data_IF_884465938972
#
_entry.id   IF_884465938972
#
_cell.length_a   1.000
_cell.length_b   1.000
_cell.length_c   1.000
_cell.angle_alpha   90.00
_cell.angle_beta   90.00
_cell.angle_gamma   90.00
#
_symmetry.space_group_name_H-M   'P 1'
#
loop_
_entity.id
_entity.type
_entity.pdbx_description
1 polymer ?
#
# COMPACT_ATOMS: atom_id res chain seq x y z
N UNK A 1 25.92 8.70 -6.19
CA UNK A 1 25.08 7.67 -5.87
C UNK A 1 24.55 7.62 -4.46
N UNK A 2 25.09 8.20 -3.71
CA UNK A 2 24.30 8.64 -2.49
C UNK A 2 23.22 9.37 -2.55
N UNK A 3 21.97 9.29 -1.81
CA UNK A 3 20.71 10.59 -1.69
C UNK A 3 19.80 9.96 -2.59
N UNK A 4 19.06 8.35 -2.39
CA UNK A 4 18.59 7.90 -3.26
C UNK A 4 17.53 6.90 -1.95
N UNK A 5 18.30 6.41 -0.42
CA UNK A 5 17.88 5.34 0.10
C UNK A 5 17.36 5.83 1.01
N UNK A 6 16.32 5.75 1.72
CA UNK A 6 15.74 6.28 3.51
C UNK A 6 16.09 4.06 4.46
N UNK A 7 16.86 3.94 4.97
CA UNK A 7 17.20 3.30 5.27
C UNK A 7 16.93 2.89 6.93
N UNK A 8 16.93 1.95 6.79
CA UNK A 8 16.13 1.08 8.82
C UNK A 8 16.76 -0.10 9.22
N UNK A 9 17.84 -0.15 9.74
CA UNK A 9 18.52 -1.56 9.86
C UNK A 9 17.93 -1.89 11.52
N UNK A 10 16.97 -1.59 12.12
CA UNK A 10 16.59 -1.84 13.22
C UNK A 10 15.13 -2.12 13.23
N UNK A 11 14.28 -2.89 13.67
CA UNK A 11 12.95 -2.80 14.20
C UNK A 11 12.11 -1.99 15.34
N UNK A 12 11.71 -1.21 15.65
CA UNK A 12 11.26 -0.68 16.48
C UNK A 12 9.92 -0.66 16.71
N UNK A 13 9.60 -1.63 17.38
CA UNK A 13 7.91 -1.12 17.33
C UNK A 13 6.72 0.34 17.61
N UNK A 14 7.80 0.90 18.74
CA UNK A 14 7.49 2.78 18.60
C UNK A 14 7.58 3.55 17.99
N UNK A 15 7.99 3.15 16.88
CA UNK A 15 8.81 4.07 15.32
C UNK A 15 7.84 3.55 14.37
N UNK A 16 7.00 2.51 13.96
CA UNK A 16 6.57 1.68 13.40
C UNK A 16 5.24 2.85 12.52
N UNK A 17 4.16 3.44 13.68
CA UNK A 17 3.48 4.53 12.92
C UNK A 17 4.01 5.87 12.32
N UNK A 18 5.55 5.85 12.62
CA UNK A 18 6.31 6.75 12.31
C UNK A 18 6.97 6.79 10.61
N UNK A 19 7.45 5.23 10.92
CA UNK A 19 7.81 4.51 9.11
C UNK A 19 6.72 4.73 8.53
N UNK A 20 5.45 3.82 8.75
CA UNK A 20 4.52 3.71 8.03
C UNK A 20 4.31 4.65 7.06
N UNK A 21 3.91 6.27 7.67
CA UNK A 21 3.55 7.14 7.00
C UNK A 21 5.27 7.82 6.23
N UNK A 22 6.24 7.61 6.51
CA UNK A 22 7.23 7.79 6.04
C UNK A 22 7.62 7.32 4.45
N UNK A 23 7.03 5.57 4.61
CA UNK A 23 7.69 5.00 3.38
C UNK A 23 6.20 4.47 2.89
N UNK A 24 5.45 5.65 2.68
CA UNK A 24 3.94 5.65 2.21
C UNK A 24 4.66 5.36 0.83
N UNK A 25 3.85 4.58 -0.20
CA UNK A 25 3.66 4.48 -1.56
C UNK A 25 2.28 4.94 -2.03
N UNK A 26 2.02 5.48 -3.27
CA UNK A 26 1.11 6.16 -4.15
C UNK A 26 1.74 6.83 -5.11
N UNK A 27 0.89 7.19 -6.16
CA UNK A 27 0.92 7.58 -7.39
C UNK A 27 -0.04 8.59 -7.78
N UNK A 28 -0.65 9.65 -6.88
CA UNK A 28 -1.45 10.11 -7.38
C UNK A 28 -2.99 10.19 -7.31
N UNK A 29 -3.14 9.03 -7.55
CA UNK A 29 -4.90 8.49 -7.29
C UNK A 29 -5.04 7.69 -5.75
N UNK A 30 -4.19 7.24 -5.97
CA UNK A 30 -4.52 6.69 -4.51
C UNK A 30 -3.00 6.58 -3.98
N UNK A 31 -2.65 6.14 -2.14
CA UNK A 31 -1.50 5.86 -1.57
C UNK A 31 -1.97 4.87 -0.59
N UNK A 32 -1.16 4.07 -0.33
CA UNK A 32 -0.68 3.01 0.73
C UNK A 32 0.11 3.54 1.80
N UNK A 33 0.05 3.49 3.55
CA UNK A 33 0.84 3.93 4.07
C UNK A 33 1.92 2.54 4.22
N UNK A 34 3.60 2.85 4.38
CA UNK A 34 4.23 2.04 4.37
C UNK A 34 4.21 0.95 5.69
N UNK A 35 3.29 0.47 6.12
CA UNK A 35 2.97 -0.94 6.76
C UNK A 35 3.48 -2.02 6.44
N UNK A 36 3.78 -2.96 7.04
CA UNK A 36 4.17 -4.27 6.80
C UNK A 36 3.14 -5.22 6.35
N UNK A 37 3.14 -5.91 5.47
CA UNK A 37 2.41 -6.54 4.83
C UNK A 37 1.59 -7.88 5.57
N UNK A 38 0.41 -7.59 5.87
CA UNK A 38 -0.75 -8.41 6.96
C UNK A 38 -0.87 -7.97 8.40
N UNK A 39 0.15 -7.38 8.69
CA UNK A 39 0.04 -6.70 10.25
C UNK A 39 -1.00 -5.66 10.16
N UNK A 40 -2.13 -6.27 11.50
CA UNK A 40 -3.11 -5.82 11.72
C UNK A 40 -3.27 -4.22 12.26
N UNK A 41 -4.10 -3.18 12.38
CA UNK A 41 -4.08 -2.26 13.00
C UNK A 41 -4.12 -2.89 14.44
N UNK A 42 -3.28 -2.14 15.33
CA UNK A 42 -2.78 -2.33 16.81
C UNK A 42 -2.16 -0.72 17.85
N UNK A 43 -1.44 -0.96 18.93
CA UNK A 43 -1.36 0.23 19.15
C UNK A 43 0.10 0.61 18.21
N UNK A 44 0.82 -0.46 17.53
CA UNK A 44 2.29 0.36 16.86
C UNK A 44 1.93 0.69 15.37
N UNK A 45 0.96 -0.30 14.76
CA UNK A 45 0.56 -0.23 13.61
C UNK A 45 -0.44 0.15 13.16
N UNK A 46 -0.82 0.91 12.35
CA UNK A 46 -2.11 1.62 11.03
C UNK A 46 -2.04 1.53 9.86
N UNK A 47 -2.03 0.63 8.93
CA UNK A 47 -2.05 0.03 7.70
C UNK A 47 -3.06 0.80 7.22
N UNK A 48 -2.94 1.65 6.10
CA UNK A 48 -3.93 2.47 5.56
C UNK A 48 -4.09 2.58 4.21
N UNK A 49 -4.99 2.93 3.53
CA UNK A 49 -5.04 3.24 1.73
C UNK A 49 -6.31 4.24 1.85
N UNK A 50 -5.79 5.48 1.13
CA UNK A 50 -6.05 6.62 0.65
C UNK A 50 -6.29 6.61 -0.81
N UNK A 51 -7.48 7.36 -1.32
CA UNK A 51 -8.12 8.03 -2.32
C UNK A 51 -7.96 8.96 -2.47
N UNK A 52 -7.30 9.91 -3.68
CA UNK A 52 -7.25 11.13 -3.88
C UNK A 52 -8.69 11.66 -4.59
N UNK A 53 -9.14 12.41 -3.56
CA UNK A 53 -10.63 13.11 -3.50
C UNK A 53 -11.70 11.88 -2.84
N UNK A 54 -10.89 10.90 -2.10
CA UNK A 54 -12.01 10.09 -1.16
C UNK A 54 -12.56 10.54 -0.31
N UNK A 55 -13.25 11.56 0.31
CA UNK A 55 -14.27 11.78 1.05
C UNK A 55 -15.58 11.00 1.31
N UNK A 56 -16.01 11.00 2.74
CA UNK A 56 -17.09 10.90 3.10
C UNK A 56 -17.41 11.38 4.64
N UNK A 57 -18.90 12.30 4.58
CA UNK A 57 -19.39 12.72 5.78
C UNK A 57 -19.81 11.95 7.22
N UNK A 58 -19.79 12.00 7.75
CA UNK A 58 -20.32 10.87 8.82
C UNK A 58 -21.09 12.15 9.89
N UNK A 59 -21.97 12.03 10.69
CA UNK A 59 -22.43 12.53 12.00
C UNK A 59 -22.20 11.49 12.65
N UNK A 60 -22.01 12.81 14.17
CA UNK A 60 -21.77 11.99 15.38
C UNK A 60 -22.51 12.51 16.73
N UNK A 61 -23.08 12.00 17.79
CA UNK A 61 -23.47 13.01 18.68
C UNK A 61 -22.58 12.91 19.96
N UNK A 62 -22.01 13.66 20.21
CA UNK A 62 -20.99 14.14 21.16
C UNK A 62 -21.41 15.58 22.19
N UNK A 63 -21.83 14.84 23.29
CA UNK A 63 -22.52 15.95 24.44
C UNK A 63 -23.89 16.60 24.15
N UNK A 64 -24.60 15.71 23.18
CA UNK A 64 -26.18 15.83 23.00
C UNK A 64 -26.21 16.76 21.68
N UNK A 65 -24.85 16.82 21.00
CA UNK A 65 -25.08 17.65 19.79
C UNK A 65 -24.53 16.95 18.68
N UNK A 66 -25.04 16.79 17.66
CA UNK A 66 -24.99 16.13 16.32
C UNK A 66 -23.66 16.94 15.61
N UNK A 67 -22.06 16.70 15.28
CA UNK A 67 -21.35 17.37 14.61
C UNK A 67 -21.16 16.06 13.22
N UNK A 68 -21.10 16.79 12.62
CA UNK A 68 -21.10 16.67 11.20
C UNK A 68 -19.77 16.80 10.76
N UNK A 69 -18.67 15.93 10.44
CA UNK A 69 -17.38 15.93 9.52
C UNK A 69 -17.26 15.27 8.40
N UNK A 70 -16.56 16.04 7.72
CA UNK A 70 -15.91 15.61 6.45
C UNK A 70 -14.32 15.04 6.06
N UNK A 71 -13.78 13.73 6.37
CA UNK A 71 -13.26 12.83 6.65
C UNK A 71 -12.29 12.34 5.43
N UNK A 72 -11.58 12.20 5.12
CA UNK A 72 -10.52 11.64 4.22
C UNK A 72 -10.47 10.07 4.47
N UNK A 73 -11.29 9.30 3.70
CA UNK A 73 -11.61 7.86 4.26
C UNK A 73 -10.56 7.04 4.01
N UNK A 74 -10.30 5.95 5.04
CA UNK A 74 -9.52 4.74 4.90
C UNK A 74 -9.97 3.42 4.14
N UNK A 75 -9.56 3.53 2.71
CA UNK A 75 -10.27 2.64 2.14
C UNK A 75 -9.54 1.35 2.04
N UNK A 76 -10.04 -0.13 1.81
CA UNK A 76 -9.95 -1.29 1.93
C UNK A 76 -8.67 -1.41 1.78
N UNK A 77 -8.15 -2.42 2.63
CA UNK A 77 -6.43 -2.96 2.65
C UNK A 77 -6.26 -3.97 1.92
N UNK A 78 -5.20 -4.02 0.88
CA UNK A 78 -5.08 -4.63 -0.27
C UNK A 78 -3.91 -5.18 0.53
N UNK A 79 -2.75 -5.06 1.15
CA UNK A 79 -1.44 -5.19 1.24
C UNK A 79 -1.30 -6.78 2.28
N UNK A 80 -2.79 -7.29 2.79
CA UNK A 80 -2.77 -8.03 3.43
C UNK A 80 -1.93 -9.63 2.69
N UNK A 81 -0.97 -9.63 3.07
CA UNK A 81 -0.29 -11.30 2.93
C UNK A 81 0.58 -11.71 4.24
N UNK A 82 -0.01 -12.51 4.24
CA UNK A 82 0.42 -13.55 5.98
C UNK A 82 0.87 -15.19 5.32
N UNK A 83 1.93 -15.34 5.78
CA UNK A 83 2.44 -16.42 5.63
C UNK A 83 2.71 -17.33 7.38
N UNK A 84 1.96 -19.23 7.43
CA UNK A 84 2.30 -19.54 8.40
C UNK A 84 3.01 -21.02 8.24
N UNK A 85 4.10 -21.40 8.69
CA UNK A 85 4.50 -23.02 8.56
C UNK A 85 3.18 -23.82 9.05
N UNK A 86 3.30 -24.83 8.75
CA UNK A 86 2.64 -25.72 9.03
C UNK A 86 2.54 -26.22 10.61
N UNK A 87 1.82 -26.28 11.52
CA UNK A 87 2.07 -26.27 12.75
C UNK A 87 2.77 -24.91 13.75
N UNK A 88 2.31 -24.29 13.16
CA UNK A 88 3.18 -22.65 13.54
C UNK A 88 2.17 -21.22 13.30
N UNK A 89 2.32 -20.76 14.00
CA UNK A 89 1.45 -19.08 14.17
C UNK A 89 1.55 -18.43 13.13
N UNK A 90 0.44 -17.09 12.24
CA UNK A 90 1.20 -16.47 11.17
C UNK A 90 1.76 -15.42 11.79
N UNK A 91 2.68 -15.04 10.48
CA UNK A 91 4.30 -14.62 11.03
C UNK A 91 3.37 -13.27 11.53
N UNK A 92 4.02 -12.51 12.48
CA UNK A 92 3.65 -11.34 12.97
C UNK A 92 5.25 -10.51 13.97
N UNK A 93 5.39 -9.98 13.07
CA UNK A 93 7.06 -9.19 13.46
C UNK A 93 7.06 -8.37 14.82
N UNK A 94 6.21 -8.68 15.57
CA UNK A 94 6.00 -8.00 17.13
C UNK A 94 6.03 -9.33 18.43
N UNK A 95 5.88 -10.89 17.42
CA UNK A 95 5.98 -11.39 18.22
C UNK A 95 7.19 -12.70 17.80
N UNK A 96 8.20 -12.39 17.17
CA UNK A 96 9.54 -13.36 16.81
C UNK A 96 10.47 -12.52 17.75
N UNK A 97 11.47 -13.63 17.26
CA UNK A 97 12.74 -13.02 17.54
C UNK A 97 13.24 -12.67 16.45
N UNK A 98 13.55 -11.49 15.95
CA UNK A 98 14.33 -11.04 15.04
C UNK A 98 15.51 -10.87 15.10
N UNK A 99 16.48 -11.64 13.80
CA UNK A 99 17.52 -11.71 13.53
C UNK A 99 18.70 -10.79 12.72
N UNK A 100 17.80 -10.23 11.96
CA UNK A 100 18.11 -9.09 11.10
C UNK A 100 17.09 -8.56 10.59
N UNK A 101 17.17 -7.06 10.27
CA UNK A 101 15.74 -5.88 10.07
C UNK A 101 16.52 -5.86 8.92
N UNK A 102 16.10 -5.09 7.74
CA UNK A 102 16.06 -4.13 6.72
C UNK A 102 14.81 -3.57 6.06
N UNK A 103 14.59 -2.36 6.18
CA UNK A 103 13.93 -1.42 5.23
C UNK A 103 14.72 0.03 4.30
N UNK A 104 13.90 -0.44 3.61
CA UNK A 104 14.36 0.42 2.52
C UNK A 104 13.41 1.34 1.86
N UNK A 105 13.14 2.47 2.02
CA UNK A 105 12.64 3.41 1.03
C UNK A 105 13.29 3.73 -0.18
N UNK A 106 13.49 3.03 -1.84
CA UNK A 106 14.22 3.80 -2.97
C UNK A 106 13.73 5.11 -3.11
N UNK A 107 13.95 5.89 -3.54
CA UNK A 107 13.26 6.85 -4.10
C UNK A 107 13.44 7.41 -5.01
N UNK A 108 14.32 6.69 -5.42
CA UNK A 108 14.56 6.67 -7.10
C UNK A 108 13.90 5.78 -7.79
N UNK A 109 13.39 5.11 -7.61
CA UNK A 109 12.66 3.32 -8.11
C UNK A 109 11.17 3.78 -7.68
N UNK A 110 10.89 4.43 -6.55
CA UNK A 110 9.55 4.14 -5.37
C UNK A 110 9.24 2.80 -5.22
N UNK A 111 10.04 2.04 -4.63
CA UNK A 111 10.13 0.91 -4.28
C UNK A 111 10.33 1.07 -2.63
N UNK A 112 9.44 0.53 -1.91
CA UNK A 112 9.66 -0.21 -0.17
C UNK A 112 10.67 -1.66 -0.40
N UNK A 113 11.36 -1.93 0.04
CA UNK A 113 12.09 -3.27 0.76
C UNK A 113 12.24 -3.67 1.93
N UNK A 114 11.47 -4.98 2.31
CA UNK A 114 12.05 -5.01 3.35
C UNK A 114 12.70 -6.61 3.35
N UNK A 115 13.92 -6.79 4.37
CA UNK A 115 14.77 -7.84 4.61
C UNK A 115 14.41 -8.23 6.02
N UNK A 116 13.46 -9.53 6.56
CA UNK A 116 13.24 -9.87 8.00
C UNK A 116 14.03 -11.18 7.91
N UNK A 117 15.25 -11.65 8.56
CA UNK A 117 15.65 -12.81 9.29
C UNK A 117 15.20 -12.87 10.53
N UNK A 118 14.20 -13.84 11.17
CA UNK A 118 13.32 -14.57 12.25
C UNK A 118 13.39 -15.12 12.53
N UNK A 119 13.08 -15.96 13.67
CA UNK A 119 13.02 -17.21 14.29
C UNK A 119 12.00 -17.27 15.04
N UNK A 120 10.92 -18.15 15.03
CA UNK A 120 9.52 -18.32 15.48
C UNK A 120 9.56 -19.19 16.91
N UNK A 121 8.72 -19.63 17.27
CA UNK A 121 8.04 -19.95 18.42
C UNK A 121 8.96 -21.87 18.41
N UNK A 122 8.50 -22.03 17.45
CA UNK A 122 9.12 -23.60 16.68
C UNK A 122 10.98 -23.64 16.47
N UNK A 123 11.38 -22.15 16.48
CA UNK A 123 12.95 -22.37 16.12
C UNK A 123 13.01 -22.64 14.27
N UNK A 124 12.28 -22.55 14.13
CA UNK A 124 12.54 -21.68 12.27
C UNK A 124 12.65 -20.79 12.25
N UNK A 125 13.87 -20.92 11.39
CA UNK A 125 14.26 -19.51 10.59
C UNK A 125 14.13 -19.06 9.35
N UNK A 126 13.48 -18.27 9.41
CA UNK A 126 13.22 -17.68 7.90
C UNK A 126 13.57 -16.15 7.36
N UNK A 127 14.10 -16.32 6.43
CA UNK A 127 14.64 -15.11 5.93
C UNK A 127 12.93 -14.68 4.77
N UNK A 128 12.42 -13.66 5.17
CA UNK A 128 11.57 -13.27 3.91
C UNK A 128 12.19 -11.86 3.45
N UNK A 129 12.21 -11.37 2.53
CA UNK A 129 12.13 -10.53 1.82
C UNK A 129 10.62 -9.76 1.32
N UNK A 130 10.13 -8.79 0.99
CA UNK A 130 9.35 -8.29 0.53
C UNK A 130 9.68 -6.67 -0.29
N UNK A 131 8.96 -6.49 -1.69
CA UNK A 131 8.80 -5.36 -2.32
C UNK A 131 8.00 -5.34 -2.03
N UNK A 132 7.53 -3.80 -2.42
CA UNK A 132 6.39 -3.42 -2.83
C UNK A 132 6.24 -1.67 -3.85
N UNK A 133 5.39 -2.09 -4.66
CA UNK A 133 5.07 -0.50 -5.54
C UNK A 133 3.45 0.25 -5.70
N UNK A 134 2.94 0.93 -5.71
CA UNK A 134 2.07 1.70 -6.10
C UNK A 134 2.58 2.52 -7.72
N UNK A 135 2.21 1.59 -8.62
CA UNK A 135 2.44 1.59 -10.10
C UNK A 135 2.37 3.32 -10.35
N UNK A 136 3.91 3.98 -11.04
CA UNK A 136 3.32 4.71 -11.45
C UNK A 136 3.15 5.23 -13.17
N UNK A 137 3.71 4.26 -13.26
CA UNK A 137 2.72 4.23 -14.47
C UNK A 137 1.50 3.94 -15.21
N UNK A 138 0.73 3.08 -14.39
CA UNK A 138 -0.37 2.59 -14.39
C UNK A 138 -1.37 3.40 -12.98
N UNK A 139 -1.74 4.22 -12.91
CA UNK A 139 -2.66 4.62 -11.83
C UNK A 139 -3.57 3.84 -11.05
N UNK A 140 -4.28 2.72 -11.76
CA UNK A 140 -4.61 1.80 -11.03
C UNK A 140 -3.99 0.60 -10.76
N UNK A 141 -2.43 0.65 -10.34
CA UNK A 141 -2.07 -0.98 -10.35
C UNK A 141 -1.26 -0.71 -8.80
N UNK A 142 -1.32 -1.92 -8.19
CA UNK A 142 -0.26 -1.88 -7.35
C UNK A 142 0.34 -3.67 -6.68
N UNK A 143 1.29 -3.67 -6.52
CA UNK A 143 1.81 -4.97 -6.61
C UNK A 143 2.73 -4.78 -5.52
N UNK A 144 3.09 -6.33 -5.10
CA UNK A 144 3.87 -6.77 -3.79
C UNK A 144 4.57 -7.97 -4.22
N UNK A 145 5.90 -8.14 -4.16
CA UNK A 145 6.63 -9.42 -4.24
C UNK A 145 6.73 -10.15 -2.84
N UNK A 146 7.04 -11.31 -2.45
CA UNK A 146 8.02 -11.77 -1.42
C UNK A 146 8.51 -12.73 -1.92
N UNK A 147 9.70 -13.00 -1.36
CA UNK A 147 10.22 -14.12 -1.66
C UNK A 147 10.46 -14.57 -0.24
N UNK A 148 9.97 -15.60 0.37
CA UNK A 148 10.39 -16.93 1.34
C UNK A 148 11.12 -17.65 1.08
N UNK A 149 12.56 -17.80 1.92
CA UNK A 149 13.12 -18.69 2.15
C UNK A 149 13.74 -19.33 3.53
N UNK A 150 13.38 -20.54 3.33
CA UNK A 150 13.37 -21.47 5.14
C UNK A 150 15.03 -21.56 5.27
N UNK A 151 15.49 -21.04 6.80
CA UNK A 151 17.21 -21.46 6.60
C UNK A 151 17.24 -22.65 7.26
N UNK A 152 16.59 -23.26 8.02
CA UNK A 152 17.07 -24.40 8.68
C UNK A 152 15.51 -25.73 8.86
N UNK A 153 14.61 -25.10 7.73
CA UNK A 153 13.23 -25.94 8.21
C UNK A 153 12.87 -26.36 6.34
N UNK A 154 12.17 -27.52 6.44
CA UNK A 154 11.54 -27.60 4.94
C UNK A 154 10.01 -28.29 5.73
N UNK A 155 8.94 -28.12 4.33
CA UNK A 155 7.84 -28.77 5.01
C UNK A 155 6.43 -27.48 4.59
N UNK A 156 5.16 -28.11 4.98
CA UNK A 156 4.12 -26.85 4.10
C UNK A 156 3.73 -25.89 4.87
N UNK A 157 3.73 -24.62 3.75
CA UNK A 157 3.32 -23.30 4.25
C UNK A 157 1.68 -23.05 3.98
N UNK A 158 1.29 -22.11 4.70
CA UNK A 158 0.12 -21.50 4.12
C UNK A 158 0.46 -20.07 4.15
N UNK A 159 0.21 -19.46 3.08
CA UNK A 159 0.09 -18.54 2.71
C UNK A 159 -1.58 -17.69 2.56
N UNK A 160 -1.71 -16.36 2.94
CA UNK A 160 -2.87 -15.77 3.74
C UNK A 160 -3.22 -14.60 2.52
N UNK A 161 -3.71 -14.77 1.70
CA UNK A 161 -4.28 -13.36 0.58
C UNK A 161 -5.55 -12.93 0.84
N UNK A 162 -5.52 -11.40 1.34
CA UNK A 162 -6.60 -11.07 1.55
C UNK A 162 -6.86 -9.58 0.91
N UNK A 163 -8.31 -8.94 0.89
CA UNK A 163 -8.92 -7.87 0.70
C UNK A 163 -9.78 -7.70 1.80
N UNK A 164 -9.36 -6.32 2.63
CA UNK A 164 -10.32 -6.00 3.96
C UNK A 164 -11.08 -4.94 3.33
N UNK A 165 -12.38 -4.65 3.77
CA UNK A 165 -13.64 -3.87 3.44
C UNK A 165 -14.01 -3.04 4.91
N UNK A 166 -12.94 -4.35 5.89
CA UNK A 166 -13.74 -3.52 7.35
C UNK A 166 -13.04 -2.59 8.37
N UNK A 167 -12.22 -2.10 7.36
CA UNK A 167 -11.30 -0.94 7.95
C UNK A 167 -12.09 0.14 8.05
N UNK A 168 -11.67 1.15 9.64
CA UNK A 168 -12.47 2.37 10.76
C UNK A 168 -11.13 3.45 10.36
N UNK A 169 -11.75 4.94 10.42
CA UNK A 169 -10.82 5.91 10.45
C UNK A 169 -10.37 6.08 11.28
N UNK A 170 -9.29 5.51 12.15
CA UNK A 170 -9.08 5.66 13.49
C UNK A 170 -7.57 6.07 13.48
N UNK A 171 -7.10 6.63 12.97
CA UNK A 171 -5.77 6.90 12.50
C UNK A 171 -5.06 8.10 13.30
N UNK A 172 -6.06 8.48 13.50
CA UNK A 172 -6.02 9.99 15.07
C UNK A 172 -6.90 9.87 16.20
N UNK A 173 -5.97 9.95 17.21
CA UNK A 173 -6.39 9.66 18.63
C UNK A 173 -7.62 10.78 19.02
N UNK A 174 -7.16 11.58 19.03
CA UNK A 174 -8.55 13.11 18.99
C UNK A 174 -9.99 12.08 18.56
N UNK A 175 -9.95 12.11 17.28
CA UNK A 175 -10.79 11.87 16.37
C UNK A 175 -11.83 10.75 16.84
N UNK A 176 -11.87 9.29 17.79
CA UNK A 176 -11.88 8.50 17.77
C UNK A 176 -13.08 8.16 18.63
N UNK A 177 -13.59 9.78 19.36
CA UNK A 177 -15.00 9.53 19.81
C UNK A 177 -16.20 9.92 18.86
N UNK A 178 -15.56 10.38 17.46
CA UNK A 178 -16.65 10.78 16.71
C UNK A 178 -16.60 8.74 15.76
N UNK A 179 -17.95 9.28 15.13
CA UNK A 179 -18.28 7.96 13.94
C UNK A 179 -16.98 7.98 13.00
N UNK A 180 -16.68 6.61 13.22
CA UNK A 180 -15.42 6.33 12.06
C UNK A 180 -15.53 5.34 10.39
N UNK A 181 -16.82 4.51 10.81
CA UNK A 181 -17.24 3.77 9.79
C UNK A 181 -17.63 4.45 8.65
N UNK A 182 -17.12 4.93 7.58
CA UNK A 182 -17.89 5.55 6.35
C UNK A 182 -17.94 4.25 4.97
N UNK A 183 -17.42 3.36 5.22
CA UNK A 183 -17.86 1.95 4.32
C UNK A 183 -18.99 1.23 4.67
N UNK A 184 -19.47 1.10 3.55
CA UNK A 184 -20.63 -0.39 3.59
C UNK A 184 -19.95 -1.25 2.50
N UNK A 185 -20.15 -2.28 2.63
CA UNK A 185 -19.93 -3.87 1.55
C UNK A 185 -20.61 -3.95 0.51
N UNK A 186 -20.48 -3.74 -0.36
CA UNK A 186 -21.40 -3.99 -1.86
C UNK A 186 -21.28 -5.58 -2.20
N UNK A 187 -20.36 -5.58 -2.08
CA UNK A 187 -19.84 -7.43 -3.05
C UNK A 187 -18.34 -7.29 -2.87
N UNK A 188 -18.11 -9.39 -2.89
CA UNK A 188 -17.09 -9.96 -2.59
C UNK A 188 -16.97 -11.21 -2.73
N UNK A 189 -16.05 -12.09 -3.63
CA UNK A 189 -15.70 -12.95 -3.44
C UNK A 189 -14.67 -13.35 -4.57
N UNK A 190 -14.47 -14.71 -5.05
CA UNK A 190 -13.63 -14.84 -6.11
C UNK A 190 -13.98 -14.78 -7.75
N UNK A 191 -12.80 -14.57 -8.52
CA UNK A 191 -13.11 -14.64 -10.09
C UNK A 191 -12.22 -15.39 -10.39
N UNK A 192 -12.55 -16.63 -11.25
CA UNK A 192 -12.14 -17.20 -11.92
C UNK A 192 -11.13 -18.26 -11.08
N UNK A 193 -9.81 -18.64 -11.09
CA UNK A 193 -9.51 -19.64 -10.28
C UNK A 193 -8.68 -19.23 -9.05
N UNK A 194 -7.79 -18.08 -9.49
CA UNK A 194 -6.68 -17.63 -8.83
C UNK A 194 -6.96 -16.16 -8.03
N UNK A 195 -8.27 -15.50 -8.76
CA UNK A 195 -8.24 -14.36 -8.24
C UNK A 195 -9.72 -14.24 -7.13
N UNK A 196 -9.37 -12.65 -6.58
CA UNK A 196 -10.42 -12.64 -5.59
C UNK A 196 -10.86 -10.85 -5.60
N UNK A 197 -11.84 -10.51 -5.11
CA UNK A 197 -12.25 -9.31 -4.99
C UNK A 197 -13.03 -8.70 -4.04
N UNK A 198 -13.19 -7.32 -3.83
CA UNK A 198 -13.93 -6.47 -2.96
C UNK A 198 -14.48 -5.29 -3.75
N UNK A 199 -15.98 -4.95 -3.26
CA UNK A 199 -16.34 -3.78 -3.59
C UNK A 199 -16.96 -3.31 -2.02
N UNK A 200 -16.49 -1.98 -2.01
CA UNK A 200 -17.38 -0.88 -1.45
C UNK A 200 -18.19 0.49 -2.04
N UNK A 201 -19.04 0.96 -0.86
CA UNK A 201 -19.04 2.25 -0.99
C UNK A 201 -19.27 3.27 0.18
N UNK A 202 -18.80 4.13 0.01
CA UNK A 202 -19.11 5.14 0.75
C UNK A 202 -20.54 5.65 1.41
N UNK A 203 -20.95 5.24 2.84
CA UNK A 203 -21.54 5.60 3.24
C UNK A 203 -22.70 7.04 3.11
N UNK A 204 -22.24 7.87 2.79
CA UNK A 204 -22.66 9.31 2.02
C UNK A 204 -22.42 9.89 0.77
N UNK A 205 -21.05 10.03 0.53
CA UNK A 205 -20.60 10.49 -0.94
C UNK A 205 -20.61 9.45 -1.65
N UNK A 206 -20.93 8.40 -1.32
CA UNK A 206 -21.79 6.64 -2.33
C UNK A 206 -20.51 6.95 -3.70
N UNK A 207 -19.45 7.00 -3.29
CA UNK A 207 -18.37 6.61 -3.94
C UNK A 207 -17.80 5.16 -3.96
N UNK A 208 -18.05 4.43 -4.92
CA UNK A 208 -17.91 2.74 -5.11
C UNK A 208 -16.86 2.55 -5.06
N UNK A 209 -15.44 1.72 -4.41
CA UNK A 209 -14.25 1.13 -5.30
C UNK A 209 -14.51 -0.31 -4.74
N UNK A 210 -13.70 -0.60 -6.02
CA UNK A 210 -13.92 -2.31 -6.07
C UNK A 210 -12.27 -2.11 -6.80
N UNK A 211 -11.58 -3.90 -5.90
CA UNK A 211 -10.24 -3.95 -5.60
C UNK A 211 -10.56 -5.39 -6.31
N UNK A 212 -9.61 -5.83 -6.94
CA UNK A 212 -9.43 -7.23 -7.50
C UNK A 212 -7.98 -7.39 -7.23
N UNK A 213 -7.54 -8.80 -6.69
CA UNK A 213 -6.53 -9.03 -6.47
C UNK A 213 -5.73 -10.63 -7.05
N UNK A 214 -4.77 -10.32 -7.48
CA UNK A 214 -4.14 -12.26 -8.12
C UNK A 214 -3.12 -12.60 -7.19
N UNK A 215 -3.22 -13.91 -6.82
CA UNK A 215 -1.70 -14.03 -6.05
C UNK A 215 -1.39 -15.31 -6.67
N UNK A 216 0.10 -15.23 -7.30
CA UNK A 216 0.58 -16.49 -7.90
C UNK A 216 2.20 -16.99 -6.98
N UNK A 217 2.30 -17.74 -6.77
CA UNK A 217 3.61 -18.55 -6.42
C UNK A 217 4.74 -19.29 -7.50
N UNK A 218 5.66 -18.59 -7.28
CA UNK A 218 6.97 -19.79 -8.37
C UNK A 218 7.39 -20.15 -7.73
N UNK A 219 8.55 -20.81 -7.87
CA UNK A 219 10.05 -21.95 -7.65
C UNK A 219 10.76 -21.85 -8.90
N UNK A 220 12.22 -21.31 -8.28
CA UNK A 220 13.38 -21.29 -8.93
C UNK A 220 13.86 -22.65 -9.28
N UNK A 221 13.68 -23.15 -7.90
CA UNK A 221 14.91 -24.62 -7.85
C UNK A 221 13.93 -25.61 -7.36
N UNK A 222 12.66 -25.82 -7.54
CA UNK A 222 12.09 -26.99 -7.11
C UNK A 222 10.75 -26.95 -8.02
N UNK A 223 10.17 -28.09 -7.68
CA UNK A 223 8.32 -27.60 -8.60
C UNK A 223 7.57 -28.23 -6.83
N UNK A 224 6.24 -27.90 -6.55
CA UNK A 224 5.67 -27.39 -5.67
C UNK A 224 4.14 -27.31 -6.17
N UNK A 225 3.31 -28.18 -6.24
CA UNK A 225 1.66 -27.92 -6.07
C UNK A 225 1.13 -27.49 -5.07
N UNK A 226 -0.28 -26.17 -5.73
CA UNK A 226 -0.31 -24.87 -4.71
C UNK A 226 -1.85 -25.65 -4.31
N UNK A 227 -2.11 -25.90 -3.48
CA UNK A 227 -3.54 -25.71 -3.27
C UNK A 227 -3.98 -24.91 -2.61
N UNK A 228 -5.23 -24.53 -3.02
CA UNK A 228 -6.06 -23.03 -3.44
C UNK A 228 -7.28 -23.07 -2.41
N UNK A 229 -7.49 -22.36 -1.29
CA UNK A 229 -8.71 -22.26 -0.96
C UNK A 229 -9.39 -20.94 -0.76
N UNK A 230 -10.52 -20.52 -0.93
CA UNK A 230 -11.02 -18.95 -0.66
C UNK A 230 -12.15 -19.14 0.45
N UNK A 231 -11.57 -17.99 0.71
CA UNK A 231 -12.69 -17.97 2.26
C UNK A 231 -13.14 -16.52 1.90
N UNK A 232 -14.30 -16.66 2.45
CA UNK A 232 -15.21 -15.49 2.48
C UNK A 232 -16.02 -14.57 3.73
N UNK A 233 -15.78 -13.92 4.35
CA UNK A 233 -16.55 -13.30 5.83
C UNK A 233 -16.93 -12.08 5.94
N UNK A 234 -17.87 -11.65 6.78
CA UNK A 234 -18.91 -10.28 6.21
C UNK A 234 -18.05 -9.19 5.78
N UNK A 235 -16.93 -8.38 6.24
CA UNK A 235 -15.85 -7.46 5.38
C UNK A 235 -14.69 -7.86 4.54
N UNK A 236 -14.89 -9.09 4.51
CA UNK A 236 -13.52 -10.04 4.16
C UNK A 236 -13.72 -11.00 2.73
N UNK A 237 -12.39 -11.04 2.18
CA UNK A 237 -12.46 -12.17 1.24
C UNK A 237 -11.29 -12.50 1.15
N UNK A 238 -10.35 -13.56 1.40
CA UNK A 238 -9.14 -14.13 1.47
C UNK A 238 -9.11 -15.73 0.50
N UNK A 239 -7.76 -16.02 0.12
CA UNK A 239 -7.48 -16.94 -0.59
C UNK A 239 -5.92 -17.38 0.35
N UNK A 240 -6.44 -18.73 0.30
CA UNK A 240 -5.41 -19.25 1.03
C UNK A 240 -4.64 -20.30 0.18
N UNK A 241 -3.41 -20.27 0.40
CA UNK A 241 -2.50 -21.15 -0.86
C UNK A 241 -1.61 -21.74 0.07
N UNK A 242 -1.46 -23.02 -0.03
CA UNK A 242 -0.56 -24.17 0.94
C UNK A 242 0.59 -24.94 -0.14
N UNK A 243 1.08 -25.44 0.24
CA UNK A 243 2.67 -25.37 -0.74
C UNK A 243 3.86 -26.20 -0.12
N UNK A 244 4.49 -26.74 -0.34
CA UNK A 244 5.57 -26.98 0.32
C UNK A 244 6.98 -26.37 0.16
N UNK A 245 7.63 -25.88 1.26
CA UNK A 245 9.00 -25.33 1.18
C UNK A 245 10.13 -25.92 1.72
N UNK A 246 11.10 -26.01 0.95
CA UNK A 246 12.08 -26.78 1.00
C UNK A 246 13.80 -25.70 1.52
N UNK A 247 14.58 -26.88 2.47
CA UNK A 247 15.22 -25.75 3.55
C UNK A 247 16.28 -25.17 2.18
N UNK A 248 17.11 -23.77 2.70
CA UNK A 248 17.54 -23.14 1.65
C UNK A 248 16.65 -22.53 0.48
N UNK A 249 15.74 -23.35 0.13
CA UNK A 249 14.99 -23.11 -1.36
C UNK A 249 14.12 -21.34 -1.77
N UNK A 250 14.45 -20.56 -2.36
CA UNK A 250 13.04 -19.65 -2.18
C UNK A 250 12.02 -19.76 -2.81
N UNK A 251 10.76 -19.66 -2.36
CA UNK A 251 9.30 -19.69 -3.50
C UNK A 251 9.32 -18.22 -3.38
N UNK A 252 8.98 -17.98 -3.92
CA UNK A 252 8.67 -16.30 -4.72
C UNK A 252 7.07 -15.79 -4.91
N UNK A 253 6.04 -15.15 -4.05
CA UNK A 253 4.82 -15.12 -4.39
C UNK A 253 4.77 -13.63 -4.87
N UNK A 254 4.15 -13.44 -5.58
CA UNK A 254 3.36 -12.32 -6.44
C UNK A 254 1.69 -11.90 -5.73
N UNK A 255 1.80 -11.10 -5.46
CA UNK A 255 0.11 -10.10 -5.13
C UNK A 255 -0.03 -8.91 -6.06
N UNK A 256 -0.80 -9.00 -6.94
CA UNK A 256 -1.73 -8.05 -8.59
C UNK A 256 -2.42 -6.93 -7.44
N UNK A 257 -2.83 -6.62 -7.55
CA UNK A 257 -4.14 -5.66 -7.62
C UNK A 257 -4.42 -4.14 -8.39
N UNK A 258 -5.55 -4.37 -8.60
CA UNK A 258 -6.12 -3.53 -9.21
C UNK A 258 -7.38 -2.67 -9.07
N UNK A 259 -7.18 -1.27 -8.54
CA UNK A 259 -8.06 -0.25 -8.15
C UNK A 259 -8.57 0.33 -8.63
N UNK A 260 -10.02 0.66 -8.88
CA UNK A 260 -11.06 1.53 -9.55
C UNK A 260 -12.24 2.13 -8.35
N UNK A 261 -12.39 2.93 -9.46
CA UNK A 261 -13.86 4.02 -8.52
C UNK A 261 -14.25 4.34 -9.37
N UNK A 262 -15.93 4.61 -8.77
CA UNK A 262 -17.03 5.29 -9.72
C UNK A 262 -16.58 6.62 -9.91
N UNK A 263 -15.85 7.35 -10.04
CA UNK A 263 -14.57 8.26 -10.09
C UNK A 263 -14.76 8.43 -11.49
N UNK A 264 -13.53 7.15 -12.09
CA UNK A 264 -13.20 6.90 -13.02
C UNK A 264 -14.22 6.78 -14.49
N UNK A 265 -13.12 7.77 -15.06
CA UNK A 265 -13.93 8.10 -16.61
C UNK A 265 -14.18 6.77 -17.63
N UNK A 266 -14.99 6.51 -18.28
CA UNK A 266 -14.71 5.44 -19.51
C UNK A 266 -14.94 4.36 -19.30
N UNK A 267 -14.96 3.94 -17.63
CA UNK A 267 -15.38 2.60 -17.60
C UNK A 267 -16.76 2.04 -17.42
N UNK A 268 -16.70 0.64 -17.97
CA UNK A 268 -18.47 0.41 -17.73
C UNK A 268 -18.74 -0.21 -15.36
N UNK A 269 -18.29 -0.09 -15.28
CA UNK A 269 -18.00 -0.41 -13.94
C UNK A 269 -16.82 -1.06 -12.89
N UNK A 270 -16.73 -0.23 -12.23
CA UNK A 270 -15.06 -0.66 -11.21
C UNK A 270 -15.04 -1.92 -11.01
N UNK A 271 -15.56 -2.54 -10.68
CA UNK A 271 -15.27 -3.88 -10.97
C UNK A 271 -14.53 -4.88 -11.53
N UNK A 272 -15.43 -4.79 -12.84
CA UNK A 272 -14.94 -5.11 -14.06
C UNK A 272 -13.30 -4.50 -14.99
N UNK A 273 -13.35 -3.46 -14.18
CA UNK A 273 -11.79 -2.61 -15.24
C UNK A 273 -10.85 -3.42 -14.19
N UNK A 274 -11.17 -3.54 -12.63
CA UNK A 274 -10.51 -3.72 -12.00
C UNK A 274 -9.54 -5.32 -11.86
N UNK A 275 -10.73 -6.37 -12.51
CA UNK A 275 -10.37 -7.77 -12.71
C UNK A 275 -9.81 -7.80 -14.08
N UNK A 276 -10.18 -6.87 -15.37
CA UNK A 276 -9.71 -6.39 -16.83
C UNK A 276 -7.81 -6.40 -16.52
N UNK A 277 -7.90 -5.22 -15.57
CA UNK A 277 -6.16 -4.92 -15.41
C UNK A 277 -5.48 -5.66 -14.89
N UNK A 278 -5.76 -6.31 -13.72
CA UNK A 278 -5.29 -7.67 -12.75
C UNK A 278 -4.66 -8.92 -13.40
N UNK A 279 -5.81 -8.87 -14.71
CA UNK A 279 -5.51 -10.09 -15.42
C UNK A 279 -4.32 -9.34 -17.27
N UNK A 280 -4.42 -8.55 -17.07
CA UNK A 280 -3.25 -8.27 -18.19
C UNK A 280 -1.79 -7.96 -17.55
N UNK A 281 -1.42 -8.10 -16.69
CA UNK A 281 -0.03 -8.23 -15.99
C UNK A 281 0.02 -9.53 -15.96
N UNK A 282 1.34 -9.93 -16.40
CA UNK A 282 2.20 -11.35 -16.15
C UNK A 282 2.83 -11.54 -15.09
N UNK A 283 3.20 -10.42 -14.60
CA UNK A 283 4.12 -10.57 -13.14
C UNK A 283 4.79 -9.23 -12.49
N UNK A 284 4.89 -8.77 -11.57
CA UNK A 284 5.51 -7.79 -10.72
C UNK A 284 6.71 -7.66 -11.74
N UNK A 285 7.59 -8.10 -11.69
CA UNK A 285 8.84 -7.76 -12.82
C UNK A 285 8.31 -6.89 -14.00
N UNK A 286 7.36 -7.32 -14.89
CA UNK A 286 7.04 -6.17 -15.55
C UNK A 286 6.36 -5.07 -15.15
N UNK A 287 5.29 -5.45 -14.16
CA UNK A 287 5.19 -4.29 -13.82
C UNK A 287 5.99 -3.23 -13.46
N UNK A 288 7.04 -4.00 -11.93
CA UNK A 288 7.81 -3.22 -11.85
C UNK A 288 8.89 -1.96 -13.01
N UNK A 289 8.97 -3.07 -13.89
CA UNK A 289 10.04 -2.46 -14.75
C UNK A 289 9.43 -0.87 -15.60
N UNK A 290 7.97 -1.01 -16.03
CA UNK A 290 7.04 0.10 -16.20
C UNK A 290 6.95 1.12 -15.08
N UNK A 291 7.22 0.82 -13.93
CA UNK A 291 7.00 2.08 -12.57
C UNK A 291 7.89 2.79 -12.20
N UNK A 292 9.13 1.61 -12.76
CA UNK A 292 10.89 2.45 -12.90
C UNK A 292 10.84 3.51 -13.75
N UNK A 293 10.52 2.93 -14.89
CA UNK A 293 10.57 3.73 -16.31
C UNK A 293 9.67 5.36 -16.09
N UNK A 294 8.68 4.86 -15.67
CA UNK A 294 7.30 6.69 -15.04
C UNK A 294 8.20 7.53 -14.17
N UNK A 295 9.23 6.32 -12.93
CA UNK A 295 9.78 7.67 -11.87
C UNK A 295 10.90 8.20 -12.50
N UNK A 296 11.86 7.20 -13.70
CA UNK A 296 12.54 7.70 -13.93
C UNK A 296 12.61 8.91 -15.12
N UNK A 297 11.58 8.85 -15.92
CA UNK A 297 11.29 10.33 -16.57
C UNK A 297 10.51 11.33 -15.65
N UNK A 298 9.90 11.21 -14.33
CA UNK A 298 9.28 12.11 -13.17
C UNK A 298 11.06 12.63 -12.77
N UNK A 299 11.91 11.64 -12.67
CA UNK A 299 13.25 12.49 -11.67
C UNK A 299 14.04 13.58 -12.76
N UNK A 300 13.63 12.85 -14.16
CA UNK A 300 14.58 14.00 -15.41
C UNK A 300 14.00 15.26 -14.80
N UNK A 301 12.86 15.38 -14.87
CA UNK A 301 11.96 16.58 -15.21
C UNK A 301 12.31 17.78 -13.76
N UNK A 302 12.64 16.77 -12.71
CA UNK A 302 12.26 17.37 -10.96
C UNK A 302 13.69 17.32 -10.43
N UNK A 303 14.18 16.59 -10.40
CA UNK A 303 15.54 16.30 -9.51
C UNK A 303 16.18 17.79 -9.58
N UNK A 304 16.81 18.11 -8.20
CA UNK A 304 17.47 19.41 -7.87
C UNK A 304 18.70 18.66 -7.02
N UNK A 305 19.52 18.96 -8.06
CA UNK A 305 21.49 18.66 -7.42
C UNK A 305 21.63 19.34 -6.89
N UNK A 306 22.14 19.36 -4.97
CA UNK A 306 22.41 20.56 -4.49
C UNK A 306 24.45 20.16 -4.95
N UNK A 307 24.97 21.26 -4.17
CA UNK A 307 26.11 21.54 -4.14
C UNK A 307 26.23 21.52 -2.47
N UNK A 308 26.07 20.44 -1.56
CA UNK A 308 25.96 20.29 -0.19
C UNK A 308 27.14 19.69 -0.18
N UNK A 309 27.72 20.31 1.18
CA UNK A 309 28.77 19.10 2.00
C UNK A 309 28.75 18.20 2.99
N UNK A 310 27.12 17.79 2.79
CA UNK A 310 26.97 16.77 3.44
C UNK A 310 25.29 15.96 2.47
N UNK A 311 25.89 14.69 2.01
CA UNK A 311 24.69 13.72 1.36
C UNK A 311 23.59 13.74 1.93
N UNK A 312 23.32 14.17 2.83
CA UNK A 312 22.13 13.47 3.69
C UNK A 312 21.21 15.34 2.99
N UNK A 313 21.47 16.25 2.70
CA UNK A 313 20.81 17.24 2.37
C UNK A 313 20.21 16.82 1.42
N UNK A 314 20.91 16.13 0.46
CA UNK A 314 20.70 15.81 -1.34
C UNK A 314 19.40 14.88 -0.42
N UNK A 315 19.41 14.04 0.15
CA UNK A 315 18.29 12.81 0.48
C UNK A 315 17.55 13.35 0.85
N UNK A 316 17.17 14.49 1.79
CA UNK A 316 16.52 15.36 2.47
C UNK A 316 15.56 15.91 1.35
N UNK A 317 16.45 16.38 0.67
CA UNK A 317 15.37 17.46 -0.47
C UNK A 317 14.54 16.53 -1.68
N UNK A 318 15.91 14.89 -1.66
CA UNK A 318 14.56 14.29 -2.90
C UNK A 318 13.60 13.52 -2.25
N UNK A 319 13.89 13.33 -0.98
CA UNK A 319 12.50 12.39 0.19
C UNK A 319 11.24 13.51 -0.02
N UNK A 320 11.66 15.29 0.24
CA UNK A 320 10.69 15.86 0.13
C UNK A 320 9.63 15.95 -1.56
N UNK A 321 10.61 16.06 -2.24
CA UNK A 321 9.97 15.91 -3.85
C UNK A 321 9.75 14.45 -3.99
N UNK A 322 9.93 13.56 -3.43
CA UNK A 322 9.18 12.09 -3.70
C UNK A 322 7.53 11.90 -3.30
N UNK A 323 7.90 12.46 -1.93
CA UNK A 323 6.21 12.65 -1.32
C UNK A 323 5.36 13.51 -1.83
N UNK A 324 6.06 14.76 -2.44
CA UNK A 324 4.91 15.56 -3.46
C UNK A 324 4.46 14.66 -4.71
N UNK A 325 5.52 13.65 -5.42
CA UNK A 325 4.77 12.77 -6.26
C UNK A 325 4.46 12.09 -5.91
N UNK A 326 4.17 11.35 -4.19
CA UNK A 326 3.02 10.34 -3.79
C UNK A 326 1.70 10.69 -3.93
N UNK A 327 1.79 12.13 -4.01
CA UNK A 327 0.74 12.95 -3.39
C UNK A 327 0.01 13.22 -4.63
N UNK A 328 0.47 13.78 -5.87
CA UNK A 328 -0.01 14.43 -6.98
C UNK A 328 0.72 14.22 -8.21
N UNK A 329 0.31 13.61 -8.70
CA UNK A 329 1.08 13.29 -10.18
C UNK A 329 0.36 14.03 -11.20
N UNK A 330 0.60 13.58 -12.90
CA UNK A 330 -0.01 13.59 -14.05
C UNK A 330 -0.84 12.52 -13.90
N UNK A 331 -1.31 11.70 -13.02
CA UNK A 331 -2.40 10.66 -12.76
C UNK A 331 -3.50 11.23 -11.77
N UNK A 332 -3.29 12.55 -11.60
CA UNK A 332 -4.40 13.64 -10.75
C UNK A 332 -5.14 14.22 -11.50
N UNK A 333 -3.77 14.59 -12.84
CA UNK A 333 -4.76 15.22 -13.77
C UNK A 333 -6.59 14.96 -14.31
N UNK A 334 -7.45 15.51 -14.17
CA UNK A 334 -8.54 15.42 -13.99
C UNK A 334 -9.62 14.87 -13.35
N UNK A 335 -8.71 14.64 -12.19
CA UNK A 335 -9.41 13.85 -11.03
C UNK A 335 -9.54 15.12 -10.14
N UNK A 336 -11.00 15.04 -9.43
CA UNK A 336 -11.59 16.25 -8.50
C UNK A 336 -10.53 16.35 -7.17
N UNK A 337 -9.48 16.04 -7.26
CA UNK A 337 -8.51 16.53 -5.85
C UNK A 337 -7.43 17.78 -5.84
N UNK A 338 -7.49 18.52 -4.67
CA UNK A 338 -6.22 19.21 -4.70
C UNK A 338 -5.13 18.28 -3.59
N UNK A 339 -4.25 18.95 -2.87
CA UNK A 339 -3.43 18.67 -2.17
C UNK A 339 -3.57 18.66 -0.93
N UNK A 340 -3.04 17.88 -0.02
CA UNK A 340 -4.10 18.07 1.49
C UNK A 340 -2.77 18.18 1.81
N UNK A 341 -2.81 18.55 3.71
CA UNK A 341 -1.57 19.53 4.09
C UNK A 341 -0.61 18.31 4.76
N UNK A 342 -1.30 16.92 4.70
CA UNK A 342 -0.54 15.87 5.05
C UNK A 342 -0.44 14.61 3.66
N UNK A 343 -0.37 15.20 2.86
CA UNK A 343 -1.04 14.31 1.42
C UNK A 343 -1.90 13.22 2.15
N UNK A 344 -1.62 11.86 1.15
CA UNK A 344 -2.15 11.30 1.64
C UNK A 344 -2.09 9.89 2.18
N UNK A 345 -1.19 10.58 3.43
CA UNK A 345 -0.35 9.74 4.35
C UNK A 345 -0.98 8.89 5.36
N UNK A 346 -2.09 9.61 5.96
CA UNK A 346 -2.85 9.65 6.90
C UNK A 346 -4.09 10.77 6.94
N UNK A 347 -4.60 10.25 8.16
CA UNK A 347 -6.26 11.18 8.75
C UNK A 347 -6.11 12.07 9.23
N UNK A 348 -4.48 12.48 9.27
CA UNK A 348 -4.30 13.89 10.11
C UNK A 348 -4.93 15.08 9.17
N UNK A 349 -5.52 15.94 9.91
CA UNK A 349 -6.35 16.94 9.45
C UNK A 349 -7.78 16.83 8.71
N UNK A 350 -7.48 15.31 8.60
CA UNK A 350 -9.04 15.15 8.05
C UNK A 350 -8.66 14.74 5.91
N UNK A 351 -7.16 14.72 6.66
CA UNK A 351 -6.96 15.09 5.09
C UNK A 351 -7.33 16.50 4.29
N UNK A 352 -7.58 17.05 4.72
CA UNK A 352 -8.47 19.08 4.21
C UNK A 352 -6.94 19.49 3.76
N UNK A 353 -7.70 20.21 2.61
CA UNK A 353 -6.76 21.35 1.20
C UNK A 353 -6.78 22.36 1.92
N UNK A 354 -5.62 23.03 1.72
CA UNK A 354 -5.94 24.46 2.89
C UNK A 354 -4.55 25.62 1.50
N UNK A 355 -4.68 26.88 2.21
CA UNK A 355 -3.34 27.63 1.55
C UNK A 355 -1.81 26.72 1.26
N UNK A 356 -1.72 25.67 1.54
CA UNK A 356 -0.68 25.34 1.41
C UNK A 356 -0.01 24.77 -0.10
N UNK A 357 -0.92 24.84 -1.37
CA UNK A 357 -0.77 24.45 -2.68
C UNK A 357 0.32 25.96 -2.69
N UNK A 358 -0.01 26.76 -2.31
CA UNK A 358 1.18 28.40 -2.46
C UNK A 358 2.50 28.09 -2.12
N UNK A 359 2.65 27.05 -1.24
CA UNK A 359 3.77 26.55 -0.54
C UNK A 359 4.84 25.23 -2.21
N UNK A 360 3.82 24.80 -2.51
CA UNK A 360 3.83 23.78 -3.40
C UNK A 360 4.05 23.76 -4.80
N UNK A 361 3.15 24.83 -5.67
CA UNK A 361 2.68 25.93 -6.72
C UNK A 361 4.78 26.09 -6.97
N UNK A 362 5.36 26.92 -6.51
CA UNK A 362 6.66 27.12 -7.24
C UNK A 362 7.30 25.99 -7.45
N UNK A 363 7.22 24.85 -6.97
CA UNK A 363 7.98 23.74 -7.63
C UNK A 363 7.11 23.57 -8.69
N UNK A 364 6.03 22.75 -8.90
CA UNK A 364 5.41 22.09 -9.98
C UNK A 364 5.60 23.35 -11.16
N UNK A 365 5.47 24.64 -10.88
CA UNK A 365 5.50 25.44 -11.99
C UNK A 365 6.73 25.57 -12.87
N UNK A 366 7.57 25.38 -12.20
CA UNK A 366 8.90 25.21 -12.78
C UNK A 366 9.13 23.70 -13.26
N UNK A 367 8.65 23.02 -12.93
CA UNK A 367 9.26 21.36 -13.54
C UNK A 367 8.11 20.96 -13.82
N UNK A 368 6.61 20.71 -13.58
CA UNK A 368 5.61 20.02 -14.59
C UNK A 368 4.30 21.52 -14.30
N UNK A 369 4.58 22.27 -14.91
CA UNK A 369 3.24 23.27 -15.23
C UNK A 369 1.61 22.55 -15.35
N UNK A 370 1.63 21.70 -16.07
CA UNK A 370 0.53 20.58 -16.39
C UNK A 370 -0.15 20.75 -14.79
N UNK A 371 0.57 20.42 -13.83
CA UNK A 371 0.20 20.13 -12.47
C UNK A 371 -0.38 21.46 -11.92
N UNK A 372 0.25 22.35 -11.92
CA UNK A 372 0.25 23.64 -11.02
C UNK A 372 -1.72 23.78 -12.01
N UNK A 373 -1.45 23.73 -13.32
CA UNK A 373 -2.93 24.42 -14.16
C UNK A 373 -4.09 23.21 -13.01
N UNK A 374 -3.14 21.88 -12.91
CA UNK A 374 -4.92 20.99 -12.51
C UNK A 374 -4.79 21.39 -11.12
N UNK A 375 -4.56 22.13 -10.59
CA UNK A 375 -4.61 22.74 -9.04
C UNK A 375 -5.44 23.67 -8.96
N UNK A 376 -5.64 24.65 -10.14
CA UNK A 376 -6.37 25.65 -10.24
C UNK A 376 -7.37 25.81 -11.04
#
# INVERSE_FOLDING_TARGET
>A
MEGWKVSYSEYSPAEERLREALCTLGNGYFATRGAIEGIPESGNHYPGTYLAGGYNRLQSEIHGKIIENEDLVRWPDWTILKFKPNGGEWFNIDEVEIKSFGQELDLREGILERRIQYVDKEQRETLLVSRRIVSMSNMHLAAIEWEITPINWSGQVTVHSALDGGVLNNGVARYREFNSKHLNLLDKGNFEEDGIFLKVMSCQSEIVMAQAAETSVFFDLYDSFVERQTTVDDTYVAQELSFELQEKKTARIEKIIGLFTSKDKAISDPLSEAKKFVKRITSFAELRKSHVEAWNELWEQCDIILEADDASDQLLLRFHIFHLFQTFTLNTIDLDSGIPARGWHGEAYRGHIFWDELYIFPFYNISIPELTRALL
#
